data_IF_028104755367
#
_entry.id   IF_028104755367
#
_cell.length_a   1.000
_cell.length_b   1.000
_cell.length_c   1.000
_cell.angle_alpha   90.00
_cell.angle_beta   90.00
_cell.angle_gamma   90.00
#
_symmetry.space_group_name_H-M   'P 1'
#
loop_
_entity.id
_entity.type
_entity.pdbx_description
1 polymer ?
#
# COMPACT_ATOMS: atom_id res chain seq x y z
N UNK A 1 2.32 21.85 17.89
CA UNK A 1 1.30 20.71 17.67
C UNK A 1 1.45 20.56 16.35
N UNK A 2 0.83 21.29 15.74
CA UNK A 2 1.08 20.62 13.84
C UNK A 2 2.12 20.52 13.15
N UNK A 3 3.61 20.46 13.37
CA UNK A 3 4.96 20.33 12.95
C UNK A 3 4.86 18.84 13.35
N UNK A 4 4.66 18.16 14.79
CA UNK A 4 4.58 16.83 15.56
C UNK A 4 3.82 16.21 14.76
N UNK A 5 2.62 16.09 14.05
CA UNK A 5 1.15 15.68 13.40
C UNK A 5 1.76 15.14 12.00
N UNK A 6 2.20 16.76 11.51
CA UNK A 6 2.77 16.14 10.32
C UNK A 6 4.37 15.12 9.87
N UNK A 7 5.14 15.23 10.69
CA UNK A 7 5.94 14.38 10.84
C UNK A 7 5.63 12.95 11.39
N UNK A 8 4.18 12.74 12.10
CA UNK A 8 4.08 11.62 12.24
C UNK A 8 3.27 10.90 11.16
N UNK A 9 2.52 11.40 10.47
CA UNK A 9 1.69 11.57 9.38
C UNK A 9 2.60 11.01 8.00
N UNK A 10 4.11 11.59 8.01
CA UNK A 10 4.98 11.72 6.80
C UNK A 10 5.64 10.20 7.33
N UNK A 11 6.39 9.70 8.76
CA UNK A 11 6.47 8.69 8.74
C UNK A 11 5.57 7.47 8.69
N UNK A 12 4.35 7.93 8.95
CA UNK A 12 3.12 6.64 8.58
C UNK A 12 2.90 6.50 7.13
N UNK A 13 2.94 7.10 6.00
CA UNK A 13 2.96 7.24 5.14
C UNK A 13 4.21 6.40 4.39
N UNK A 14 5.32 6.66 4.83
CA UNK A 14 7.11 6.18 4.73
C UNK A 14 6.74 4.65 4.72
N UNK A 15 6.47 4.55 5.95
CA UNK A 15 5.88 2.88 6.31
C UNK A 15 5.05 2.74 5.68
N UNK A 16 3.73 2.71 5.21
CA UNK A 16 2.72 2.07 4.14
C UNK A 16 3.14 1.87 3.16
N UNK A 17 4.25 3.01 2.90
CA UNK A 17 5.02 2.73 1.11
C UNK A 17 6.39 1.80 1.25
N UNK A 18 7.03 1.33 1.82
CA UNK A 18 7.52 0.62 2.47
C UNK A 18 7.28 -0.88 2.81
N UNK A 19 6.12 -1.26 3.43
CA UNK A 19 5.03 -1.90 4.24
C UNK A 19 4.96 -2.61 2.29
N UNK A 20 3.82 -1.51 1.93
CA UNK A 20 3.64 -2.36 0.31
C UNK A 20 4.97 -2.89 -0.39
N UNK A 21 5.57 -2.31 -0.73
CA UNK A 21 7.10 -2.52 -1.38
C UNK A 21 7.74 -4.14 -0.65
N UNK A 22 7.48 -4.18 0.74
CA UNK A 22 8.01 -5.31 1.32
C UNK A 22 7.30 -6.66 0.68
N UNK A 23 6.39 -6.16 1.35
CA UNK A 23 4.68 -7.00 0.75
C UNK A 23 5.00 -8.02 -0.66
N UNK A 24 5.16 -6.61 -1.27
CA UNK A 24 4.75 -6.78 -3.15
C UNK A 24 5.94 -7.82 -3.17
N UNK A 25 7.28 -7.40 -2.87
CA UNK A 25 7.97 -8.56 -3.34
C UNK A 25 8.28 -9.80 -2.22
N UNK A 26 7.60 -9.88 -1.73
CA UNK A 26 7.71 -11.17 -0.76
C UNK A 26 6.48 -11.75 -1.53
N UNK A 27 5.46 -11.44 -2.45
CA UNK A 27 4.50 -11.87 -3.17
C UNK A 27 5.11 -12.38 -4.65
N UNK A 28 6.21 -11.97 -4.77
CA UNK A 28 6.39 -11.89 -5.88
C UNK A 28 7.84 -12.98 -5.81
N UNK A 29 8.62 -13.18 -4.56
CA UNK A 29 9.74 -13.98 -4.55
C UNK A 29 8.58 -15.24 -4.29
N UNK A 30 6.99 -15.50 -3.68
CA UNK A 30 6.05 -16.08 -3.55
C UNK A 30 5.53 -16.65 -4.71
N UNK A 31 5.61 -16.02 -5.69
CA UNK A 31 4.88 -16.16 -7.30
C UNK A 31 5.91 -17.02 -7.86
N UNK A 32 7.13 -16.76 -7.92
CA UNK A 32 8.26 -17.16 -8.04
C UNK A 32 8.96 -18.68 -7.92
N UNK A 33 8.53 -18.85 -6.46
CA UNK A 33 8.68 -19.84 -6.03
C UNK A 33 7.28 -20.88 -6.53
N UNK A 34 6.35 -20.76 -6.56
CA UNK A 34 5.24 -21.57 -7.22
C UNK A 34 5.34 -22.10 -8.73
N UNK A 35 5.98 -20.93 -9.32
CA UNK A 35 6.20 -21.42 -10.51
C UNK A 35 7.19 -22.38 -10.88
N UNK A 36 8.55 -22.00 -10.01
CA UNK A 36 9.89 -22.57 -9.99
C UNK A 36 8.74 -24.94 -9.20
N UNK A 37 8.62 -24.24 -9.06
CA UNK A 37 7.86 -25.72 -7.76
C UNK A 37 6.95 -26.53 -8.74
N UNK A 38 5.97 -25.67 -9.63
CA UNK A 38 5.70 -26.30 -11.27
C UNK A 38 6.34 -26.95 -12.15
N UNK A 39 7.32 -26.12 -12.28
CA UNK A 39 8.48 -26.53 -13.75
C UNK A 39 9.40 -27.94 -12.63
N UNK A 40 9.27 -27.99 -11.42
CA UNK A 40 10.33 -28.85 -10.46
C UNK A 40 9.76 -30.13 -10.25
N UNK A 41 7.95 -30.12 -11.09
CA UNK A 41 7.16 -31.49 -10.55
C UNK A 41 5.82 -31.73 -12.00
N UNK A 42 6.04 -30.48 -13.32
CA UNK A 42 5.47 -30.63 -14.73
C UNK A 42 5.98 -32.38 -15.06
N UNK A 43 6.91 -32.91 -14.99
CA UNK A 43 7.42 -34.35 -14.99
C UNK A 43 6.60 -35.42 -15.05
N UNK A 44 6.09 -35.14 -13.35
CA UNK A 44 5.00 -36.26 -12.69
C UNK A 44 3.53 -35.97 -12.77
N UNK A 45 2.93 -35.82 -14.05
CA UNK A 45 1.83 -36.00 -14.70
C UNK A 45 0.61 -36.19 -13.89
N UNK A 46 0.44 -35.74 -12.70
CA UNK A 46 -0.90 -36.12 -12.13
C UNK A 46 -1.36 -34.52 -11.90
N UNK A 47 -2.83 -34.81 -12.28
CA UNK A 47 -4.18 -34.13 -12.05
C UNK A 47 -4.08 -32.99 -11.06
N UNK A 48 -3.91 -31.68 -10.97
CA UNK A 48 -3.76 -31.11 -10.07
C UNK A 48 -3.28 -29.65 -10.03
N UNK A 49 -1.88 -29.77 -10.62
CA UNK A 49 -0.77 -28.48 -11.13
C UNK A 49 -1.07 -27.22 -11.62
N UNK A 50 -2.26 -27.21 -12.53
CA UNK A 50 -2.37 -25.62 -12.93
C UNK A 50 -2.83 -24.73 -12.10
N UNK A 51 -3.15 -25.09 -11.17
CA UNK A 51 -3.27 -24.19 -10.15
C UNK A 51 -2.29 -23.17 -9.35
N UNK A 52 -0.70 -24.12 -8.96
CA UNK A 52 0.70 -23.84 -9.16
C UNK A 52 0.99 -22.27 -9.68
N UNK A 53 0.83 -23.32 -10.98
CA UNK A 53 1.71 -21.88 -11.86
C UNK A 53 0.32 -20.28 -12.25
N UNK A 54 -0.55 -20.94 -12.31
CA UNK A 54 -1.94 -19.63 -11.87
C UNK A 54 -1.57 -18.97 -10.77
N UNK A 55 -1.82 -19.40 -9.43
CA UNK A 55 -1.15 -18.88 -8.20
C UNK A 55 0.11 -18.14 -8.11
N UNK A 56 1.52 -18.87 -9.39
CA UNK A 56 2.53 -18.24 -9.10
C UNK A 56 2.13 -17.27 -10.33
N UNK A 57 1.70 -16.71 -10.54
CA UNK A 57 1.51 -15.48 -12.07
C UNK A 57 0.53 -14.52 -11.50
N UNK A 58 -0.21 -14.66 -10.69
CA UNK A 58 -1.54 -14.18 -9.46
C UNK A 58 -0.44 -13.45 -8.33
N UNK A 59 0.25 -14.02 -7.88
CA UNK A 59 1.34 -13.32 -6.92
C UNK A 59 2.20 -12.61 -7.69
N UNK A 60 2.87 -12.93 -8.91
CA UNK A 60 3.58 -11.93 -9.59
C UNK A 60 3.10 -10.98 -10.17
N UNK A 61 1.60 -10.96 -10.31
CA UNK A 61 1.12 -9.81 -11.15
C UNK A 61 0.99 -8.76 -9.79
N UNK A 62 0.29 -9.55 -8.75
CA UNK A 62 -0.42 -8.69 -7.31
C UNK A 62 1.35 -8.00 -6.95
N UNK A 63 2.03 -8.73 -6.51
CA UNK A 63 3.55 -8.28 -6.40
C UNK A 63 4.05 -7.07 -7.12
N UNK A 64 4.12 -7.22 -8.34
CA UNK A 64 4.58 -5.96 -9.62
C UNK A 64 3.66 -5.05 -9.46
N UNK A 65 2.18 -4.90 -9.65
CA UNK A 65 1.42 -4.01 -9.32
C UNK A 65 0.97 -3.31 -8.05
N UNK A 66 1.72 -3.78 -6.56
CA UNK A 66 1.87 -3.18 -5.90
C UNK A 66 2.76 -2.64 -5.90
N UNK A 67 3.91 -2.80 -5.91
CA UNK A 67 5.46 -1.88 -6.10
C UNK A 67 5.05 -1.05 -7.13
N UNK A 68 4.54 -0.92 -8.64
CA UNK A 68 4.02 -0.22 -9.07
C UNK A 68 3.26 0.81 -8.97
N UNK A 69 2.35 0.78 -8.22
CA UNK A 69 1.53 1.99 -7.42
C UNK A 69 2.02 2.06 -5.90
N UNK A 70 3.00 1.47 -5.44
CA UNK A 70 4.13 2.62 -4.16
C UNK A 70 5.02 3.40 -5.12
N UNK A 71 5.73 3.10 -6.24
CA UNK A 71 6.46 3.75 -6.77
C UNK A 71 5.47 5.32 -7.43
N UNK A 72 4.49 4.98 -8.08
CA UNK A 72 3.73 5.93 -8.96
C UNK A 72 2.71 6.85 -8.22
N UNK A 73 2.44 6.13 -7.17
CA UNK A 73 1.23 7.00 -6.43
C UNK A 73 2.01 7.32 -5.05
N UNK A 74 2.33 5.94 -4.07
CA UNK A 74 2.18 6.79 -2.95
C UNK A 74 3.22 7.49 -2.37
N UNK A 75 4.50 7.07 -2.40
CA UNK A 75 5.90 8.02 -2.37
C UNK A 75 5.77 9.74 -3.35
N UNK A 76 5.85 9.80 -4.79
CA UNK A 76 5.36 11.00 -5.25
C UNK A 76 3.62 11.92 -4.77
N UNK A 77 2.77 11.34 -4.45
CA UNK A 77 1.61 12.24 -4.23
C UNK A 77 1.33 11.99 -3.08
N UNK A 78 1.70 10.84 -2.04
CA UNK A 78 1.41 10.93 -0.37
C UNK A 78 2.41 11.68 0.14
N UNK A 79 4.06 10.56 0.11
CA UNK A 79 5.13 11.12 1.07
C UNK A 79 5.71 12.52 0.79
N UNK A 80 5.95 12.56 -0.53
CA UNK A 80 6.87 13.81 -1.18
C UNK A 80 5.97 14.96 -1.21
N UNK A 81 4.34 14.69 -1.52
CA UNK A 81 3.48 15.76 -0.95
C UNK A 81 3.47 16.16 0.32
N UNK A 82 3.36 15.42 1.54
CA UNK A 82 3.54 15.45 2.47
C UNK A 82 4.78 16.34 2.96
N UNK A 83 6.42 15.81 2.45
CA UNK A 83 7.57 16.65 2.45
C UNK A 83 7.75 18.19 1.88
N UNK A 84 6.84 18.20 0.87
CA UNK A 84 6.83 19.51 0.30
C UNK A 84 5.46 20.35 1.22
N UNK A 85 4.89 19.83 2.26
CA UNK A 85 4.12 20.39 2.59
C UNK A 85 2.48 21.14 2.00
N UNK A 86 2.26 20.22 1.23
CA UNK A 86 0.95 20.31 0.16
C UNK A 86 -0.03 19.15 0.92
N UNK A 87 -0.18 19.22 2.49
CA UNK A 87 -1.33 18.35 2.87
C UNK A 87 -2.67 18.16 2.45
N UNK A 88 -3.11 18.90 2.09
CA UNK A 88 -4.22 18.82 1.26
C UNK A 88 -4.95 17.64 -0.45
N UNK A 89 -3.90 17.65 -0.98
CA UNK A 89 -3.12 17.03 -1.50
C UNK A 89 -2.73 15.83 -1.60
N UNK A 90 -1.91 15.52 -0.29
CA UNK A 90 -1.17 13.89 -0.12
C UNK A 90 -3.11 13.74 0.78
N UNK A 91 -4.04 14.16 1.60
CA UNK A 91 -5.47 14.10 2.02
C UNK A 91 -6.11 13.46 0.54
N UNK A 92 -5.89 14.24 -0.46
CA UNK A 92 -7.28 14.06 -1.20
C UNK A 92 -6.70 12.49 -1.82
N UNK A 93 -5.46 11.98 -2.15
CA UNK A 93 -4.81 10.61 -2.68
C UNK A 93 -5.42 10.06 -1.65
N UNK A 94 -4.67 10.11 -0.43
CA UNK A 94 -4.80 9.18 0.47
C UNK A 94 -6.50 8.76 0.99
N UNK A 95 -7.16 9.53 0.77
CA UNK A 95 -8.71 9.66 0.89
C UNK A 95 -9.10 9.02 -0.01
N UNK A 96 -8.93 8.58 -1.44
CA UNK A 96 -9.15 7.57 -2.38
C UNK A 96 -9.21 6.01 -1.84
N UNK A 97 -10.60 5.89 -1.72
CA UNK A 97 -10.58 4.40 -1.72
C UNK A 97 -9.91 3.31 -2.35
N UNK A 98 -9.81 3.64 -3.28
CA UNK A 98 -9.10 2.95 -4.39
C UNK A 98 -7.69 2.53 -3.91
N UNK A 99 -6.98 3.85 -3.04
CA UNK A 99 -5.53 3.70 -2.63
C UNK A 99 -5.54 2.75 -1.52
N UNK A 100 -6.62 2.94 -0.65
CA UNK A 100 -7.42 1.68 0.38
C UNK A 100 -7.67 0.04 0.37
N UNK A 101 -7.94 0.25 -1.30
CA UNK A 101 -8.21 -0.99 -1.58
C UNK A 101 -6.72 -1.94 -2.17
N UNK A 102 -5.89 -1.12 -2.69
CA UNK A 102 -5.25 -1.49 -3.56
C UNK A 102 -3.73 -1.65 -2.26
N UNK A 103 -4.08 -0.96 -1.34
CA UNK A 103 -2.77 -1.53 -0.31
C UNK A 103 -3.71 -2.68 0.25
N UNK A 104 -4.84 -2.91 0.42
CA UNK A 104 -5.48 -3.96 1.06
C UNK A 104 -4.41 -5.44 0.19
N UNK A 105 -5.38 -5.40 -0.98
CA UNK A 105 -5.24 -6.66 -1.92
C UNK A 105 -3.65 -6.84 -2.30
N UNK A 106 -2.87 -5.82 -2.31
CA UNK A 106 -1.36 -5.43 -3.22
C UNK A 106 0.02 -5.90 -2.03
N UNK A 107 -0.51 -5.41 -0.68
CA UNK A 107 0.22 -5.42 0.67
C UNK A 107 -0.51 -6.32 1.95
N UNK A 108 -1.87 -6.30 1.89
CA UNK A 108 -2.48 -6.80 3.07
C UNK A 108 -2.85 -5.77 3.73
N UNK A 109 -3.38 -6.54 4.97
CA UNK A 109 -4.05 -5.12 6.31
C UNK A 109 -2.88 -4.21 6.35
N UNK A 110 -1.75 -4.62 6.80
CA UNK A 110 -0.75 -3.64 7.29
C UNK A 110 -0.73 -1.79 6.21
N UNK A 111 -0.65 -2.20 5.36
CA UNK A 111 -0.43 -0.80 4.64
C UNK A 111 -1.14 -0.29 4.52
N UNK A 112 -2.56 -0.76 4.54
CA UNK A 112 -4.09 -0.29 4.41
C UNK A 112 -4.03 0.82 5.81
N UNK A 113 -3.51 -0.17 7.00
CA UNK A 113 -3.99 1.43 8.14
C UNK A 113 -3.14 1.93 8.54
N UNK A 114 -2.11 1.46 7.69
CA UNK A 114 -1.04 2.35 8.19
C UNK A 114 -1.12 3.95 7.00
N UNK A 115 -1.81 3.81 5.84
CA UNK A 115 -2.81 4.91 4.80
C UNK A 115 -3.53 5.24 5.38
N UNK A 116 -4.42 4.49 6.34
CA UNK A 116 -5.62 5.25 6.69
C UNK A 116 -5.19 5.93 8.19
N UNK A 117 -4.42 5.67 9.11
CA UNK A 117 -3.79 6.66 9.83
C UNK A 117 -2.90 7.92 9.20
N UNK A 118 -2.81 7.58 8.42
CA UNK A 118 -1.94 8.65 7.31
C UNK A 118 -3.26 9.69 7.33
N UNK A 119 -4.17 9.18 6.75
CA UNK A 119 -5.81 9.99 6.20
C UNK A 119 -5.87 10.45 7.48
N UNK A 120 -6.26 10.04 8.76
CA UNK A 120 -6.75 10.66 9.83
C UNK A 120 -6.00 12.13 10.52
N UNK A 121 -4.48 11.79 10.37
CA UNK A 121 -3.80 13.05 10.69
C UNK A 121 -3.87 14.40 9.94
N UNK A 122 -3.65 13.32 8.57
CA UNK A 122 -3.72 14.56 7.64
C UNK A 122 -5.40 15.86 7.57
N UNK A 123 -6.35 14.92 8.02
CA UNK A 123 -7.48 14.94 8.21
C UNK A 123 -7.72 16.38 9.21
N UNK A 124 -7.50 16.05 10.23
CA UNK A 124 -6.73 17.30 11.43
C UNK A 124 -5.45 18.13 11.34
N UNK A 125 -5.03 18.06 10.22
CA UNK A 125 -4.16 19.10 9.81
C UNK A 125 -5.03 19.91 8.52
N UNK A 126 -5.94 19.73 8.12
CA UNK A 126 -6.69 20.23 6.89
C UNK A 126 -8.23 20.57 7.61
N UNK A 127 -8.50 20.31 8.37
CA UNK A 127 -9.77 20.61 8.60
C UNK A 127 -9.42 21.36 10.27
N UNK A 128 -9.73 22.47 10.56
CA UNK A 128 -9.71 23.40 11.64
C UNK A 128 -11.07 22.40 12.42
N UNK A 129 -10.97 22.80 13.85
CA UNK A 129 -12.12 21.75 14.46
C UNK A 129 -13.53 22.92 14.26
N UNK A 130 -14.52 21.72 14.42
CA UNK A 130 -16.13 22.44 14.21
C UNK A 130 -15.69 23.77 15.42
N UNK A 131 -16.42 25.33 14.94
CA UNK A 131 -16.12 26.16 16.04
C UNK A 131 -17.25 26.14 17.76
N UNK A 132 -16.85 25.76 18.55
CA UNK A 132 -17.41 25.79 19.81
C UNK A 132 -18.93 26.20 19.55
N UNK A 133 -20.24 25.29 20.12
CA UNK A 133 -21.06 25.55 20.42
C UNK A 133 -21.91 26.61 20.73
N UNK A 134 -22.35 27.65 20.30
CA UNK A 134 -22.85 29.06 20.97
C UNK A 134 -23.89 28.80 22.73
N UNK A 135 -23.18 29.56 23.51
CA UNK A 135 -23.81 29.12 25.06
C UNK A 135 -24.99 29.43 25.31
#
# INVERSE_FOLDING_TARGET
>A
MARSIATEARNMAYYSYLALLILGALMALGGVWYIISWLSVAWLWYFGFGSFIIWGIVLLALGGFGAFTAFTVWKPKIVDAIDQGRYADAYQVASNPIQLIIGLICGGVIPAILLFLTQQKLAEIVRPAPPPPPP
#
